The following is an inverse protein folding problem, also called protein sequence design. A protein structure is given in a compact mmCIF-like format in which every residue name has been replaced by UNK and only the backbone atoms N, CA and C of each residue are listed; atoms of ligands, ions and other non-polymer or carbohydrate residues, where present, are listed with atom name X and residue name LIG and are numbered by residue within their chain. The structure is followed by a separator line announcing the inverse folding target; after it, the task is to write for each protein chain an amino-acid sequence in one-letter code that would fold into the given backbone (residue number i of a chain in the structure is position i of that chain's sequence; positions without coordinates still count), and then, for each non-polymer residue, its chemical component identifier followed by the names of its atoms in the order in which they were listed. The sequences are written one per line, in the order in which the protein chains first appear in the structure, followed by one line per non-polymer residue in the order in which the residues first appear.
data_IF_526100247180
#
_entry.id   IF_526100247180
#
_cell.length_a   1.000
_cell.length_b   1.000
_cell.length_c   1.000
_cell.angle_alpha   90.00
_cell.angle_beta   90.00
_cell.angle_gamma   90.00
#
_symmetry.space_group_name_H-M   'P 1'
#
loop_
_entity.id
_entity.type
_entity.pdbx_description
1 polymer ?
#
# COMPACT_ATOMS: atom_id res chain seq x y z
N UNK A 1 19.31 -0.16 -7.22
CA UNK A 1 17.91 -0.76 -8.01
C UNK A 1 18.38 -0.87 -9.25
N UNK A 2 17.57 -2.15 -10.20
CA UNK A 2 18.21 -2.14 -11.70
C UNK A 2 17.14 -1.29 -12.11
N UNK A 3 17.74 -0.71 -13.50
CA UNK A 3 16.79 0.09 -14.64
C UNK A 3 16.05 -0.75 -15.51
N UNK A 4 15.73 -1.94 -15.25
CA UNK A 4 14.70 -2.68 -15.89
C UNK A 4 13.09 -2.76 -15.68
N UNK A 5 12.94 -1.94 -14.33
CA UNK A 5 11.82 -2.36 -14.14
C UNK A 5 10.88 -0.54 -14.21
N UNK A 6 11.37 -0.19 -15.21
CA UNK A 6 10.84 1.09 -15.96
C UNK A 6 10.14 0.89 -17.39
N UNK A 7 10.25 -0.79 -17.56
CA UNK A 7 9.19 -0.87 -19.21
C UNK A 7 8.01 -0.92 -18.14
N UNK A 8 7.26 -0.25 -19.08
CA UNK A 8 5.64 0.29 -18.46
C UNK A 8 5.13 -1.29 -19.51
N UNK A 9 3.80 -1.98 -18.48
CA UNK A 9 3.53 -3.22 -18.91
C UNK A 9 2.80 -3.01 -19.30
N UNK A 10 2.01 -2.30 -20.01
CA UNK A 10 0.58 -1.58 -20.50
C UNK A 10 0.60 -0.68 -21.34
N UNK A 11 -0.11 -0.70 -22.37
CA UNK A 11 -0.17 -0.14 -23.92
C UNK A 11 -0.73 1.25 -23.02
N UNK A 12 0.20 2.31 -23.90
CA UNK A 12 -0.57 3.61 -23.77
C UNK A 12 -1.61 3.89 -23.94
N UNK A 13 -2.99 4.72 -23.46
CA UNK A 13 -4.07 4.93 -23.71
C UNK A 13 -4.06 5.94 -24.65
N UNK A 14 -4.82 6.19 -25.97
CA UNK A 14 -5.20 6.65 -26.98
C UNK A 14 -5.82 7.98 -26.56
N UNK A 15 -5.19 9.43 -26.54
CA UNK A 15 -5.91 10.40 -25.87
C UNK A 15 -7.39 10.67 -26.58
N UNK A 16 -8.42 11.34 -26.01
CA UNK A 16 -9.14 11.56 -27.08
C UNK A 16 -9.06 12.79 -27.21
N UNK A 17 -9.96 12.95 -29.16
CA UNK A 17 -9.94 14.13 -29.38
C UNK A 17 -10.65 15.16 -28.85
N UNK A 18 -10.03 16.10 -28.22
CA UNK A 18 -10.24 17.09 -27.43
C UNK A 18 -11.07 18.43 -28.75
N UNK A 19 -11.71 18.84 -28.78
CA UNK A 19 -12.39 20.35 -29.24
C UNK A 19 -11.46 21.58 -28.60
N UNK A 20 -11.41 22.54 -29.94
CA UNK A 20 -10.75 23.90 -29.77
C UNK A 20 -11.72 24.69 -28.37
N UNK A 21 -13.00 24.97 -28.47
CA UNK A 21 -13.93 25.25 -27.29
C UNK A 21 -13.51 24.48 -25.95
N UNK A 22 -13.55 23.42 -25.98
CA UNK A 22 -13.72 22.70 -24.53
C UNK A 22 -12.12 22.63 -24.17
N UNK A 23 -11.22 22.91 -25.15
CA UNK A 23 -9.98 23.29 -24.25
C UNK A 23 -9.65 24.74 -23.71
N UNK A 24 -10.59 25.56 -24.53
CA UNK A 24 -10.51 27.19 -23.76
C UNK A 24 -11.47 27.19 -22.43
N UNK A 25 -12.27 26.00 -22.53
CA UNK A 25 -13.73 26.19 -21.39
C UNK A 25 -12.55 25.40 -20.59
N UNK A 26 -11.69 24.61 -20.56
CA UNK A 26 -11.29 23.83 -19.57
C UNK A 26 -10.32 24.38 -18.75
N UNK A 27 -9.09 25.48 -19.73
CA UNK A 27 -8.21 26.59 -19.26
C UNK A 27 -9.12 27.48 -18.30
N UNK A 28 -9.70 27.88 -19.01
CA UNK A 28 -10.73 28.83 -17.96
C UNK A 28 -10.94 28.48 -16.81
N UNK A 29 -11.83 27.40 -17.03
CA UNK A 29 -12.44 26.73 -15.25
C UNK A 29 -10.91 26.56 -14.44
N UNK A 30 -9.44 26.09 -15.09
CA UNK A 30 -8.74 25.71 -14.29
C UNK A 30 -7.88 27.37 -13.97
N UNK A 31 -8.21 28.38 -14.29
CA UNK A 31 -7.89 29.74 -14.17
C UNK A 31 -9.04 30.22 -12.76
N UNK A 32 -10.04 29.65 -12.70
CA UNK A 32 -10.87 30.05 -11.67
C UNK A 32 -10.87 28.92 -10.82
N UNK A 33 -9.61 27.93 -10.67
CA UNK A 33 -9.94 26.90 -10.09
C UNK A 33 -10.67 26.11 -9.60
N UNK A 34 -11.50 25.52 -10.62
CA UNK A 34 -12.97 24.85 -10.59
C UNK A 34 -12.86 23.38 -11.62
N UNK A 35 -13.07 22.20 -11.66
CA UNK A 35 -12.33 20.97 -11.70
C UNK A 35 -12.34 20.84 -13.55
N UNK A 36 -11.75 20.63 -13.99
CA UNK A 36 -11.64 20.13 -15.08
C UNK A 36 -12.66 18.92 -15.87
N UNK A 37 -13.10 19.36 -16.64
CA UNK A 37 -14.25 18.65 -17.71
C UNK A 37 -13.91 17.71 -18.07
N UNK A 38 -12.70 17.72 -18.55
CA UNK A 38 -12.20 16.80 -19.80
C UNK A 38 -11.32 16.11 -19.03
N UNK A 39 -10.61 15.98 -18.27
CA UNK A 39 -9.58 15.24 -17.44
C UNK A 39 -10.32 14.42 -16.32
N UNK A 40 -11.94 14.20 -16.49
CA UNK A 40 -11.95 13.18 -15.71
C UNK A 40 -11.43 11.80 -15.61
N UNK A 41 -10.55 10.99 -14.47
CA UNK A 41 -10.15 9.93 -14.51
C UNK A 41 -11.75 9.20 -14.21
N UNK A 42 -11.86 8.00 -15.53
CA UNK A 42 -13.13 7.47 -15.15
C UNK A 42 -13.56 7.24 -13.84
N UNK A 43 -14.57 8.00 -13.48
CA UNK A 43 -15.23 7.90 -12.04
C UNK A 43 -15.33 6.37 -11.86
N UNK A 44 -15.15 5.75 -10.62
CA UNK A 44 -15.59 4.61 -9.96
C UNK A 44 -17.29 5.15 -9.28
N UNK A 45 -18.13 4.88 -10.23
CA UNK A 45 -19.54 5.05 -9.68
C UNK A 45 -19.99 4.96 -8.13
N UNK A 46 -20.19 5.76 -7.03
CA UNK A 46 -20.55 5.36 -5.91
C UNK A 46 -20.97 4.29 -5.43
N UNK A 47 -20.30 3.76 -4.03
CA UNK A 47 -21.09 2.74 -3.21
C UNK A 47 -20.83 3.53 -1.81
N UNK A 48 -22.24 4.15 -1.40
CA UNK A 48 -22.84 4.05 0.17
C UNK A 48 -22.12 3.04 0.85
N UNK A 49 -22.17 3.31 1.81
CA UNK A 49 -21.20 2.82 3.36
C UNK A 49 -22.45 1.42 3.55
N UNK A 50 -21.52 0.34 3.50
CA UNK A 50 -21.63 -0.51 4.78
C UNK A 50 -20.46 -0.98 4.89
N UNK A 51 -20.45 -0.82 6.74
CA UNK A 51 -19.27 -2.11 6.86
C UNK A 51 -19.57 -3.39 7.25
N UNK A 52 -18.80 -3.40 6.30
CA UNK A 52 -18.10 -4.84 6.17
C UNK A 52 -16.80 -5.00 6.34
N UNK A 53 -16.50 -5.92 7.72
CA UNK A 53 -15.14 -5.73 7.69
C UNK A 53 -14.41 -6.88 6.48
N UNK A 54 -14.36 -6.26 5.20
CA UNK A 54 -14.41 -7.61 4.39
C UNK A 54 -13.10 -6.89 3.25
N UNK A 55 -12.13 -6.60 3.31
CA UNK A 55 -10.94 -6.55 2.65
C UNK A 55 -11.49 -5.79 1.19
N UNK A 56 -11.69 -4.69 1.25
CA UNK A 56 -11.99 -3.62 0.05
C UNK A 56 -11.00 -3.67 -0.83
N UNK A 57 -11.01 -3.67 -1.81
CA UNK A 57 -10.04 -4.00 -3.20
C UNK A 57 -8.94 -2.18 -3.23
N UNK A 58 -9.58 -1.95 -2.26
CA UNK A 58 -8.30 -0.28 -1.95
C UNK A 58 -7.22 -1.04 -0.90
N UNK A 59 -7.03 -2.31 -1.39
CA UNK A 59 -5.74 -3.04 -0.01
C UNK A 59 -4.92 -2.18 -0.27
N UNK A 60 -4.61 -1.51 -0.85
CA UNK A 60 -2.82 -0.62 -0.64
C UNK A 60 -3.24 0.58 0.47
N UNK A 61 -4.39 0.63 1.00
CA UNK A 61 -4.66 2.21 2.01
C UNK A 61 -4.46 0.61 3.08
N UNK A 62 -4.17 -0.62 3.23
CA UNK A 62 -4.37 -1.41 4.56
C UNK A 62 -3.38 -1.48 5.35
N UNK A 63 -2.07 -1.73 4.41
CA UNK A 63 -0.64 -1.70 4.66
C UNK A 63 -0.01 -0.49 4.51
N UNK A 64 0.59 0.08 5.68
CA UNK A 64 1.39 1.06 5.70
C UNK A 64 2.93 0.41 5.79
N UNK A 65 3.91 1.18 4.98
CA UNK A 65 5.35 0.60 5.15
C UNK A 65 6.20 1.60 6.45
N UNK A 66 6.85 0.46 7.34
CA UNK A 66 7.89 0.97 7.80
C UNK A 66 9.08 0.85 7.78
N UNK A 67 10.38 1.52 8.44
CA UNK A 67 11.22 1.01 8.40
C UNK A 67 12.09 1.19 9.73
N UNK A 68 12.77 -0.48 10.12
CA UNK A 68 13.03 -0.48 11.55
C UNK A 68 14.63 -1.28 11.35
N UNK A 69 15.42 -0.68 12.45
CA UNK A 69 17.27 -1.44 12.21
C UNK A 69 16.81 -2.78 12.85
N UNK A 70 17.48 -3.57 12.65
CA UNK A 70 17.54 -5.28 12.90
C UNK A 70 18.92 -5.40 12.96
N UNK A 71 19.14 -6.15 14.07
CA UNK A 71 20.96 -6.98 13.91
C UNK A 71 21.19 -7.72 12.60
N UNK A 72 22.37 -7.71 12.03
CA UNK A 72 22.07 -8.84 11.49
C UNK A 72 21.76 -10.28 11.61
N UNK A 73 21.87 -11.12 13.01
CA UNK A 73 21.76 -12.24 13.30
C UNK A 73 20.01 -11.91 12.98
N UNK A 74 19.30 -10.97 13.34
CA UNK A 74 18.26 -10.85 13.21
C UNK A 74 17.43 -11.18 12.05
N UNK A 75 18.05 -10.39 10.90
CA UNK A 75 17.76 -10.70 9.49
C UNK A 75 17.97 -11.92 9.24
N UNK A 76 19.22 -12.68 9.59
CA UNK A 76 19.55 -14.04 9.18
C UNK A 76 18.55 -15.11 9.60
N UNK A 77 17.91 -14.92 10.75
CA UNK A 77 16.90 -15.85 11.77
C UNK A 77 15.26 -15.57 10.56
N UNK A 78 15.12 -14.43 10.12
CA UNK A 78 13.74 -13.81 9.79
C UNK A 78 14.05 -14.22 7.96
N UNK A 79 15.01 -14.74 7.82
CA UNK A 79 15.33 -14.98 6.43
C UNK A 79 15.37 -16.63 6.17
N UNK A 80 15.82 -17.40 7.34
CA UNK A 80 16.07 -19.32 7.68
C UNK A 80 14.17 -19.40 7.74
N UNK A 81 13.53 -18.31 9.02
CA UNK A 81 12.62 -18.83 8.86
C UNK A 81 11.36 -18.42 7.53
N UNK A 82 11.94 -17.60 6.74
CA UNK A 82 11.14 -17.52 5.50
C UNK A 82 11.56 -18.49 4.20
N UNK A 83 12.69 -18.96 4.11
CA UNK A 83 12.94 -20.17 3.40
C UNK A 83 12.30 -21.39 3.98
N UNK A 84 12.33 -21.75 4.97
CA UNK A 84 11.71 -22.82 6.02
C UNK A 84 9.82 -23.07 5.71
N UNK A 85 9.55 -22.23 5.95
CA UNK A 85 7.80 -21.83 5.99
C UNK A 85 7.55 -21.40 4.51
N UNK A 86 8.14 -21.47 3.84
CA UNK A 86 7.58 -20.38 2.68
C UNK A 86 6.72 -19.11 2.80
N UNK A 87 7.24 -18.25 3.87
CA UNK A 87 6.01 -16.97 4.42
C UNK A 87 6.63 -15.87 4.04
N UNK A 88 5.92 -14.81 3.62
CA UNK A 88 6.47 -13.54 3.46
C UNK A 88 7.53 -12.79 4.50
N UNK A 89 8.56 -12.64 5.09
CA UNK A 89 9.34 -11.87 5.52
C UNK A 89 8.33 -10.54 6.37
N UNK A 90 7.49 -9.80 5.65
CA UNK A 90 6.23 -8.76 6.48
C UNK A 90 5.41 -9.68 7.08
N UNK A 91 4.68 -11.18 6.44
CA UNK A 91 3.46 -11.66 7.12
C UNK A 91 3.94 -12.47 8.62
N UNK A 92 5.40 -12.97 8.58
CA UNK A 92 6.37 -13.19 9.62
C UNK A 92 6.16 -12.46 10.63
N UNK A 93 6.68 -11.24 11.01
CA UNK A 93 6.47 -10.17 11.24
C UNK A 93 5.06 -9.61 11.89
N UNK A 94 4.32 -9.36 11.08
CA UNK A 94 2.88 -9.33 11.46
C UNK A 94 2.03 -10.45 12.90
N UNK A 95 2.52 -11.85 11.90
CA UNK A 95 2.23 -12.93 13.07
C UNK A 95 2.73 -12.58 14.18
N UNK A 96 4.09 -12.38 14.35
CA UNK A 96 4.78 -12.28 15.69
C UNK A 96 4.65 -11.15 16.74
N UNK A 97 3.90 -9.99 15.96
CA UNK A 97 3.30 -9.28 16.53
C UNK A 97 1.93 -9.13 17.21
N UNK A 98 0.93 -10.11 16.46
CA UNK A 98 -0.16 -10.17 16.55
C UNK A 98 -0.44 -11.10 17.96
N UNK A 99 0.71 -12.38 17.96
CA UNK A 99 1.08 -13.11 19.02
C UNK A 99 1.37 -12.88 20.38
N UNK A 100 2.28 -11.41 20.07
CA UNK A 100 3.16 -10.73 21.17
C UNK A 100 2.13 -10.24 21.81
N UNK A 101 1.11 -9.67 20.91
CA UNK A 101 -0.08 -8.60 21.47
C UNK A 101 -1.41 -9.49 22.29
N UNK A 102 -1.56 -10.69 21.64
CA UNK A 102 -2.74 -11.35 22.46
C UNK A 102 -1.84 -12.11 24.10
N UNK A 103 -0.78 -11.78 23.77
CA UNK A 103 -0.10 -12.94 24.89
C UNK A 103 -0.29 -11.96 26.54
N UNK A 104 -0.09 -12.39 27.88
CA UNK A 104 -0.89 -11.70 29.20
C UNK A 104 0.36 -10.91 28.86
N UNK A 105 -0.34 -9.35 29.99
CA UNK A 105 1.19 -8.41 30.01
C UNK A 105 2.12 -9.16 30.98
N UNK A 106 1.70 -10.16 31.76
CA UNK A 106 3.05 -11.01 32.45
C UNK A 106 4.23 -11.62 31.57
N UNK A 107 3.45 -12.03 30.64
CA UNK A 107 4.16 -12.89 29.43
C UNK A 107 4.73 -11.83 28.69
N UNK A 108 4.47 -10.58 28.78
CA UNK A 108 4.90 -9.89 27.56
C UNK A 108 6.29 -9.20 28.36
N UNK A 109 6.21 -8.56 29.79
CA UNK A 109 6.87 -8.68 29.98
C UNK A 109 8.38 -9.36 30.27
N UNK A 110 8.08 -10.56 30.68
CA UNK A 110 9.42 -11.48 30.94
C UNK A 110 9.76 -11.85 29.60
N UNK A 111 9.41 -11.76 28.37
CA UNK A 111 9.98 -11.96 27.54
C UNK A 111 10.38 -10.14 26.81
N UNK A 112 10.22 -9.17 26.98
CA UNK A 112 11.00 -8.15 26.90
C UNK A 112 12.09 -7.92 28.00
N UNK A 113 11.85 -8.33 29.26
CA UNK A 113 13.21 -8.50 30.25
C UNK A 113 14.25 -9.69 29.67
N UNK A 114 14.25 -10.40 28.83
CA UNK A 114 15.13 -11.76 28.54
C UNK A 114 15.83 -11.02 27.88
N UNK A 115 17.17 -10.78 28.38
CA UNK A 115 18.34 -10.74 27.66
C UNK A 115 18.59 -10.99 25.99
N UNK A 116 19.03 -10.32 25.12
CA UNK A 116 19.15 -10.82 23.34
C UNK A 116 20.31 -10.64 23.05
#
# INVERSE_FOLDING_TARGET
MSLTDLKRKSPKRKPKSVSIDDFIEDANNYAQGKKSVIRQPAEPVNHSSKDTVGLNKNTSKLYRHATFSLTEHAILQLEQLHRAHKLPKSKLIRILIDDFHRSSLSSQSKLLNKKI
#
